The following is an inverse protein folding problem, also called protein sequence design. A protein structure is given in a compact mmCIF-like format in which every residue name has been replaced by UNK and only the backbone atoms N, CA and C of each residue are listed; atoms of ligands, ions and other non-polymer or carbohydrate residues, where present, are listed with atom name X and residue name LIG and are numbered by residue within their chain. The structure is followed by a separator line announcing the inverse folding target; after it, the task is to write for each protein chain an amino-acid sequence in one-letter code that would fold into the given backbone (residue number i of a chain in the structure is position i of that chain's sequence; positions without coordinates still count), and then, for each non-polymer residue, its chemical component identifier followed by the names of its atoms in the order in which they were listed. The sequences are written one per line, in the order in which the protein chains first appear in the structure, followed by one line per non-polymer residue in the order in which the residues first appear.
data_IF_863611755396
#
_entry.id   IF_863611755396
#
_cell.length_a   1.000
_cell.length_b   1.000
_cell.length_c   1.000
_cell.angle_alpha   90.00
_cell.angle_beta   90.00
_cell.angle_gamma   90.00
#
_symmetry.space_group_name_H-M   'P 1'
#
loop_
_entity.id
_entity.type
_entity.pdbx_description
1 polymer ?
#
# COMPACT_ATOMS: atom_id res chain seq x y z
N UNK A 1 4.57 5.37 -7.57
CA UNK A 1 4.60 4.44 -6.92
C UNK A 1 4.31 4.76 -5.44
N UNK A 2 3.02 3.81 -5.27
CA UNK A 2 2.39 4.61 -3.88
C UNK A 2 2.22 2.92 -3.47
N UNK A 3 1.86 2.93 -1.80
CA UNK A 3 1.43 1.93 -1.12
C UNK A 3 0.08 2.34 -0.51
N UNK A 4 -1.10 1.85 -0.80
CA UNK A 4 -2.36 3.15 0.08
C UNK A 4 -2.34 2.12 1.54
N UNK A 5 -2.31 3.07 2.13
CA UNK A 5 -3.03 2.57 3.20
C UNK A 5 -3.95 3.27 4.26
N UNK A 6 -5.11 3.54 3.70
CA UNK A 6 -6.32 4.17 4.37
C UNK A 6 -7.12 3.36 5.63
N UNK A 7 -5.98 2.48 5.94
CA UNK A 7 -7.16 1.94 7.36
C UNK A 7 -6.25 1.46 8.07
N UNK A 8 -5.80 0.78 9.33
CA UNK A 8 -4.55 0.14 10.34
C UNK A 8 -4.38 -0.91 9.83
N UNK A 9 -5.10 -2.06 9.03
CA UNK A 9 -4.52 -2.89 8.67
C UNK A 9 -4.26 -3.43 7.36
N UNK A 10 -3.44 -4.44 6.97
CA UNK A 10 -3.74 -4.41 5.40
C UNK A 10 -4.47 -4.62 4.73
N UNK A 11 -4.99 -5.95 5.37
CA UNK A 11 -6.58 -6.31 4.92
C UNK A 11 -7.54 -5.38 4.55
N UNK A 12 -8.15 -4.78 5.83
CA UNK A 12 -8.90 -3.65 5.43
C UNK A 12 -8.43 -2.41 4.53
N UNK A 13 -6.95 -1.92 4.58
CA UNK A 13 -6.88 -1.15 3.47
C UNK A 13 -7.23 -1.57 2.25
N UNK A 14 -6.73 -2.71 1.46
CA UNK A 14 -7.05 -3.53 0.13
C UNK A 14 -8.07 -3.43 -0.27
N UNK A 15 -9.36 -3.94 1.19
CA UNK A 15 -10.90 -4.14 0.90
C UNK A 15 -11.20 -2.74 0.28
N UNK A 16 -10.67 -1.59 0.79
CA UNK A 16 -10.97 -0.27 0.51
C UNK A 16 -11.02 0.35 -1.04
N UNK A 17 -10.10 -0.67 -1.99
CA UNK A 17 -9.08 0.01 -2.68
C UNK A 17 -10.40 0.14 -4.09
N UNK A 18 -10.33 0.78 -4.82
CA UNK A 18 -11.34 0.50 -6.25
C UNK A 18 -10.21 -0.04 -6.75
N UNK A 19 -11.02 -1.28 -7.90
CA UNK A 19 -10.26 -2.27 -9.01
C UNK A 19 -9.24 -1.71 -9.48
N UNK A 20 -9.23 -0.24 -9.78
CA UNK A 20 -7.61 0.12 -10.41
C UNK A 20 -6.75 -0.04 -9.78
N UNK A 21 -7.02 0.75 -8.55
CA UNK A 21 -5.84 0.63 -7.73
C UNK A 21 -5.63 -0.09 -7.19
N UNK A 22 -6.33 -1.56 -6.71
CA UNK A 22 -6.22 -2.74 -6.14
C UNK A 22 -4.89 -3.05 -7.49
N UNK A 23 -5.85 -3.29 -8.40
CA UNK A 23 -4.59 -3.94 -9.46
C UNK A 23 -3.20 -3.55 -9.80
N UNK A 24 -3.33 -2.41 -9.58
CA UNK A 24 -1.92 -1.57 -9.30
C UNK A 24 -1.09 -2.30 -8.25
N UNK A 25 -1.56 -1.76 -7.21
CA UNK A 25 -1.07 -2.15 -5.43
C UNK A 25 -0.36 -3.09 -5.83
N UNK A 26 -1.23 -4.74 -6.28
CA UNK A 26 -0.75 -5.73 -6.26
C UNK A 26 0.73 -5.57 -7.06
N UNK A 27 0.93 -5.11 -8.13
CA UNK A 27 1.95 -4.95 -9.31
C UNK A 27 2.66 -4.01 -8.38
N UNK A 28 2.70 -2.47 -8.07
CA UNK A 28 3.58 -2.07 -7.20
C UNK A 28 4.33 -2.59 -6.24
N UNK A 29 3.61 -3.05 -5.10
CA UNK A 29 3.79 -3.73 -4.29
C UNK A 29 5.37 -4.43 -4.35
N UNK A 30 5.22 -5.43 -6.11
CA UNK A 30 6.21 -6.50 -5.61
C UNK A 30 7.45 -6.06 -6.65
N UNK A 31 7.01 -4.83 -7.00
CA UNK A 31 7.97 -3.74 -7.76
C UNK A 31 8.93 -3.35 -6.95
N UNK A 32 8.38 -2.78 -5.56
CA UNK A 32 8.82 -2.26 -4.32
C UNK A 32 9.52 -3.32 -3.80
N UNK A 33 9.36 -4.29 -3.76
CA UNK A 33 10.08 -5.56 -2.94
C UNK A 33 11.19 -6.29 -4.05
N UNK A 34 10.89 -6.35 -5.03
CA UNK A 34 12.45 -6.18 -5.98
C UNK A 34 13.39 -5.24 -5.94
N UNK A 35 13.19 -4.24 -5.78
CA UNK A 35 13.91 -2.48 -5.82
C UNK A 35 15.25 -2.63 -4.41
N UNK A 36 14.01 -3.51 -3.64
CA UNK A 36 14.76 -3.85 -2.22
C UNK A 36 15.77 -4.91 -1.96
N UNK A 37 15.68 -6.07 -3.18
CA UNK A 37 16.28 -6.95 -3.14
C UNK A 37 17.31 -7.23 -4.36
N UNK A 38 17.11 -6.31 -5.14
CA UNK A 38 18.04 -6.01 -5.99
C UNK A 38 18.64 -4.51 -6.50
N UNK A 39 19.76 -4.25 -6.05
CA UNK A 39 20.50 -3.30 -6.21
C UNK A 39 20.55 -2.70 -7.63
N UNK A 40 19.96 -3.53 -8.41
CA UNK A 40 20.20 -3.22 -9.68
C UNK A 40 18.77 -2.78 -10.24
N UNK A 41 18.32 -2.91 -9.91
CA UNK A 41 16.38 -2.35 -10.30
C UNK A 41 16.28 -0.87 -9.68
N UNK A 42 15.66 -0.34 -10.79
CA UNK A 42 15.41 1.05 -10.60
C UNK A 42 14.45 1.33 -9.34
N UNK A 43 14.28 2.66 -8.90
CA UNK A 43 12.93 3.34 -8.18
C UNK A 43 14.22 3.04 -6.85
N UNK A 44 15.39 2.71 -6.74
CA UNK A 44 16.07 2.31 -4.81
C UNK A 44 16.24 3.48 -4.49
N UNK A 45 15.95 4.81 -4.75
CA UNK A 45 15.74 6.17 -3.78
C UNK A 45 13.99 6.89 -3.62
N UNK A 46 12.93 6.02 -4.36
CA UNK A 46 12.05 6.02 -4.24
C UNK A 46 11.60 6.23 -2.73
N UNK A 47 10.59 6.97 -2.20
CA UNK A 47 9.80 7.33 -0.64
C UNK A 47 9.01 5.85 -1.09
N UNK A 48 8.66 5.39 -1.41
CA UNK A 48 7.72 4.01 -1.64
C UNK A 48 8.80 2.69 -1.14
N UNK A 49 10.09 2.87 -1.91
CA UNK A 49 11.03 1.59 -1.63
C UNK A 49 11.40 2.29 -0.15
N UNK A 50 11.88 3.25 0.49
CA UNK A 50 12.50 3.42 1.62
C UNK A 50 11.67 3.63 2.47
N UNK A 51 10.55 3.48 2.93
CA UNK A 51 9.71 3.71 3.53
C UNK A 51 9.64 2.50 4.09
N UNK A 52 9.10 1.08 3.29
CA UNK A 52 9.26 0.24 3.51
C UNK A 52 10.71 -1.36 3.65
N UNK A 53 12.23 -0.50 3.51
CA UNK A 53 13.04 -1.24 3.54
C UNK A 53 13.48 -1.93 4.69
N UNK A 54 13.37 -1.53 5.37
CA UNK A 54 13.60 -1.93 7.18
C UNK A 54 12.29 -2.86 7.21
N UNK A 55 11.19 -3.39 7.10
CA UNK A 55 9.82 -3.77 7.28
C UNK A 55 9.72 -4.78 5.69
N UNK A 56 10.33 -5.48 5.39
CA UNK A 56 10.13 -6.27 4.07
C UNK A 56 9.10 -7.69 4.79
N UNK A 57 9.12 -8.28 5.44
CA UNK A 57 8.06 -9.18 5.94
C UNK A 57 6.91 -8.37 5.98
N UNK A 58 6.60 -7.21 6.13
CA UNK A 58 5.09 -6.24 6.33
C UNK A 58 4.91 -5.99 4.63
N UNK A 59 5.39 -5.83 4.19
CA UNK A 59 5.75 -5.36 2.76
C UNK A 59 5.25 -6.56 2.12
N UNK A 60 5.56 -7.88 2.22
CA UNK A 60 5.01 -8.91 1.76
C UNK A 60 3.78 -9.41 2.62
N UNK A 61 3.36 -9.26 3.44
CA UNK A 61 1.88 -9.06 4.11
C UNK A 61 1.19 -8.09 2.92
N UNK A 62 1.47 -6.68 2.93
CA UNK A 62 0.75 -6.24 2.29
C UNK A 62 0.53 -6.20 0.69
N UNK A 63 1.24 -6.89 0.16
CA UNK A 63 1.55 -7.54 -1.24
C UNK A 63 0.87 -9.08 -1.45
N UNK A 64 0.71 -9.67 0.06
CA UNK A 64 -0.20 -11.18 -0.16
C UNK A 64 -1.25 -10.62 -0.27
N UNK A 65 -2.14 -9.24 0.94
CA UNK A 65 -3.62 -9.18 0.76
C UNK A 65 -3.79 -8.24 0.14
N UNK A 66 -2.81 -7.30 -1.19
CA UNK A 66 -3.54 -7.16 -2.58
C UNK A 66 -3.31 -8.07 -3.37
N UNK A 67 -3.40 -9.17 -3.66
CA UNK A 67 -3.31 -10.71 -4.34
C UNK A 67 -4.91 -11.26 -3.77
N UNK A 68 -4.72 -11.12 -2.56
CA UNK A 68 -5.80 -12.36 -1.93
C UNK A 68 -7.46 -11.22 -2.32
N UNK A 69 -7.00 -10.19 -1.85
CA UNK A 69 -8.16 -9.23 -2.06
C UNK A 69 -8.38 -9.61 -3.97
N UNK A 70 -7.43 -9.30 -4.83
CA UNK A 70 -8.02 -9.35 -5.80
C UNK A 70 -8.54 -10.96 -6.25
N UNK A 71 -8.30 -12.12 -5.97
CA UNK A 71 -8.73 -13.12 -6.37
C UNK A 71 -10.14 -13.33 -5.51
N UNK A 72 -10.51 -12.29 -4.25
CA UNK A 72 -11.61 -13.10 -3.54
C UNK A 72 -12.52 -12.34 -4.73
N UNK A 73 -11.86 -10.90 -5.17
CA UNK A 73 -13.34 -10.16 -6.12
C UNK A 73 -13.27 -11.09 -7.29
N UNK A 74 -13.09 -11.70 -7.30
CA UNK A 74 -12.84 -13.14 -8.97
C UNK A 74 -12.17 -12.38 -9.94
N UNK A 75 -11.22 -11.50 -10.18
CA UNK A 75 -10.61 -11.20 -10.89
C UNK A 75 -9.02 -12.12 -10.80
N UNK A 76 -8.69 -12.13 -12.60
CA UNK A 76 -7.42 -13.08 -12.86
C UNK A 76 -6.24 -12.59 -12.29
N UNK A 77 -5.92 -13.75 -11.80
CA UNK A 77 -4.60 -13.83 -11.14
C UNK A 77 -3.38 -14.74 -11.38
N UNK A 78 -1.89 -14.49 -11.63
CA UNK A 78 -0.81 -14.96 -12.12
C UNK A 78 0.34 -15.05 -10.77
N UNK A 79 -0.22 -13.88 -10.26
CA UNK A 79 0.81 -13.63 -9.08
C UNK A 79 1.36 -14.20 -7.88
N UNK A 80 2.28 -14.92 -7.45
CA UNK A 80 2.43 -15.70 -6.46
C UNK A 80 1.86 -15.14 -5.13
N UNK A 81 1.87 -15.70 -3.75
CA UNK A 81 2.03 -15.21 -2.60
C UNK A 81 3.72 -15.28 -2.36
N UNK A 82 3.58 -14.13 -1.43
CA UNK A 82 4.79 -14.06 -0.75
C UNK A 82 5.21 -15.26 0.41
N UNK A 83 6.39 -16.10 0.27
CA UNK A 83 6.75 -16.11 1.41
C UNK A 83 6.99 -15.27 3.02
N UNK A 84 7.42 -15.91 4.32
CA UNK A 84 7.78 -15.00 5.43
C UNK A 84 6.68 -14.00 5.24
N UNK A 85 5.61 -13.70 5.08
CA UNK A 85 5.03 -12.43 5.06
C UNK A 85 4.56 -12.54 6.81
N UNK A 86 4.51 -11.12 7.16
CA UNK A 86 3.83 -10.49 8.47
C UNK A 86 2.66 -9.48 8.05
N UNK A 87 1.66 -9.87 8.68
CA UNK A 87 0.33 -9.08 8.99
C UNK A 87 0.80 -7.47 9.85
N UNK A 88 1.44 -7.91 10.61
CA UNK A 88 2.09 -6.72 11.47
C UNK A 88 2.61 -5.34 11.14
N UNK A 89 1.78 -4.38 11.09
CA UNK A 89 2.03 -2.85 10.26
C UNK A 89 3.14 -2.52 10.97
N UNK A 90 3.60 -1.69 10.15
CA UNK A 90 5.09 -0.82 10.36
C UNK A 90 4.86 0.50 11.43
N UNK A 91 5.77 0.58 12.68
CA UNK A 91 5.43 1.99 13.50
C UNK A 91 5.02 2.67 12.87
N UNK A 92 5.40 2.90 11.70
CA UNK A 92 5.08 4.25 10.61
C UNK A 92 3.43 3.97 10.04
N UNK A 93 2.55 3.61 10.16
CA UNK A 93 1.30 3.15 10.14
C UNK A 93 0.66 3.95 11.13
N UNK A 94 0.97 5.50 11.10
CA UNK A 94 -0.11 6.28 12.15
C UNK A 94 -1.07 6.87 11.43
N UNK A 95 -1.87 7.12 12.50
CA UNK A 95 -3.36 7.80 12.32
C UNK A 95 -3.02 9.12 10.70
N UNK A 96 -2.19 9.88 10.90
CA UNK A 96 -1.62 11.04 10.33
C UNK A 96 -1.24 10.29 8.85
N UNK A 97 -0.79 9.68 8.79
CA UNK A 97 -0.21 8.67 7.30
C UNK A 97 -1.47 7.91 6.66
N UNK A 98 -2.28 7.13 7.77
CA UNK A 98 -3.60 6.88 7.16
C UNK A 98 -4.71 7.98 6.61
N UNK A 99 -4.91 9.44 7.44
CA UNK A 99 -5.46 10.33 7.24
C UNK A 99 -4.96 10.90 5.39
N UNK A 100 -4.00 11.52 5.13
CA UNK A 100 -3.14 11.83 3.93
C UNK A 100 -3.62 10.65 3.00
N UNK A 101 -3.55 9.59 3.38
CA UNK A 101 -3.84 8.62 1.86
C UNK A 101 -5.59 8.42 2.00
N UNK A 102 -6.45 8.35 2.78
CA UNK A 102 -7.81 8.55 2.83
C UNK A 102 -7.92 9.99 1.94
N UNK A 103 -7.25 11.33 2.20
CA UNK A 103 -7.27 12.16 1.49
C UNK A 103 -7.23 12.09 0.34
N UNK A 104 -5.90 11.75 0.05
CA UNK A 104 -5.50 11.36 -1.87
C UNK A 104 -6.13 10.38 -2.24
N UNK A 105 -7.25 9.34 -1.39
CA UNK A 105 -7.73 8.84 -2.50
C UNK A 105 -9.15 9.56 -2.89
N UNK A 106 -9.70 9.70 -2.27
CA UNK A 106 -10.98 11.02 -1.99
C UNK A 106 -10.82 12.03 -3.43
N UNK A 107 -9.49 12.59 -3.21
CA UNK A 107 -9.33 13.22 -4.25
C UNK A 107 -9.24 13.35 -5.46
N UNK A 108 -8.24 11.59 -5.68
CA UNK A 108 -8.60 11.01 -6.88
C UNK A 108 -9.89 10.24 -7.48
N UNK A 109 -10.63 9.56 -6.68
CA UNK A 109 -12.04 8.82 -7.03
C UNK A 109 -13.04 9.15 -6.07
N UNK A 110 -13.14 10.24 -5.85
CA UNK A 110 -14.35 11.16 -4.97
C UNK A 110 -15.30 9.99 -4.79
N UNK A 111 -16.09 9.23 -6.19
CA UNK A 111 -17.68 8.51 -6.48
C UNK A 111 -17.56 7.21 -5.82
N UNK A 112 -16.56 6.80 -5.45
CA UNK A 112 -15.46 5.21 -4.86
C UNK A 112 -15.42 5.54 -3.29
N UNK A 113 -14.75 6.52 -3.50
CA UNK A 113 -14.02 7.04 -1.81
C UNK A 113 -14.83 7.57 -0.53
N UNK A 114 -15.55 8.44 -1.50
CA UNK A 114 -16.95 9.29 -0.81
C UNK A 114 -17.86 8.21 -0.07
N UNK A 115 -18.16 6.25 -0.10
CA UNK A 115 -18.61 5.74 0.65
C UNK A 115 -18.25 5.34 1.71
N UNK A 116 -17.32 5.72 1.90
CA UNK A 116 -16.56 5.26 3.00
C UNK A 116 -17.00 5.95 4.36
N UNK A 117 -17.59 7.57 4.24
CA UNK A 117 -17.71 8.75 5.25
C UNK A 117 -16.38 8.66 5.96
N UNK A 118 -15.69 8.98 5.43
CA UNK A 118 -14.11 9.30 6.05
C UNK A 118 -13.58 11.01 6.33
N UNK A 119 -13.69 10.91 7.42
CA UNK A 119 -13.73 12.47 7.99
C UNK A 119 -12.77 12.82 7.84
N UNK A 120 -12.05 13.41 6.99
CA UNK A 120 -10.96 13.87 6.00
C UNK A 120 -11.30 15.15 5.20
N UNK A 121 -10.05 16.26 4.47
CA UNK A 121 -10.79 16.96 3.39
C UNK A 121 -9.83 16.21 2.11
N UNK A 122 -10.21 16.88 1.35
CA UNK A 122 -9.57 16.09 -0.02
C UNK A 122 -8.31 16.48 -0.45
N UNK A 123 -7.15 17.24 0.43
CA UNK A 123 -6.30 18.13 -0.10
C UNK A 123 -5.50 18.20 1.20
N UNK A 124 -5.44 17.20 1.49
CA UNK A 124 -3.95 16.34 2.53
C UNK A 124 -2.57 16.49 1.48
N UNK A 125 -1.66 16.63 1.58
CA UNK A 125 -0.26 16.09 0.93
C UNK A 125 -0.22 14.95 1.67
N UNK A 126 0.61 14.15 0.84
CA UNK A 126 1.19 12.44 1.41
C UNK A 126 2.15 12.67 2.11
N UNK A 127 2.05 12.07 3.42
CA UNK A 127 2.74 12.19 4.70
C UNK A 127 3.70 10.34 3.94
N UNK A 128 5.17 10.67 4.06
CA UNK A 128 5.88 9.98 3.56
C UNK A 128 6.81 9.14 5.00
N UNK A 129 6.96 8.37 5.32
CA UNK A 129 7.92 7.60 6.72
C UNK A 129 9.19 7.59 5.63
N UNK A 130 10.00 7.78 6.93
CA UNK A 130 11.22 8.14 6.58
C UNK A 130 11.99 6.43 7.26
N UNK A 131 11.49 5.25 6.57
CA UNK A 131 11.86 4.15 6.76
C UNK A 131 13.28 3.88 7.21
N UNK A 132 14.01 4.00 6.44
CA UNK A 132 15.40 3.52 6.40
C UNK A 132 16.35 4.80 6.67
N UNK A 133 15.78 5.48 7.80
CA UNK A 133 16.83 6.58 8.27
C UNK A 133 17.03 6.11 8.90
N UNK A 134 16.34 5.03 9.91
CA UNK A 134 16.38 5.04 11.77
C UNK A 134 17.75 4.01 11.89
#
# INVERSE_FOLDING_TARGET
MQTFLPEATFALSVARLDRQRLGKQRVEAMQILRAIVDPSYGWQNHPAVRMWRSFVPALRGYYNACVVEWVDRGYKNSMRLAADASSAPPPWLTDGLIRSHRSNLLRKAPDWYGQFDWDVPNDLPYVWPKGDLQ
#
